data_IF_341054209936
#
_entry.id   IF_341054209936
#
_cell.length_a   1.000
_cell.length_b   1.000
_cell.length_c   1.000
_cell.angle_alpha   90.00
_cell.angle_beta   90.00
_cell.angle_gamma   90.00
#
_symmetry.space_group_name_H-M   'P 1'
#
loop_
_entity.id
_entity.type
_entity.pdbx_description
1 polymer ?
#
# COMPACT_ATOMS: atom_id res chain seq x y z
N UNK A 1 -42.89 7.35 24.26
CA UNK A 1 -41.74 7.97 24.85
C UNK A 1 -40.41 7.77 23.57
N UNK A 2 -39.96 8.21 22.88
CA UNK A 2 -38.54 8.15 22.42
C UNK A 2 -37.45 7.87 23.70
N UNK A 3 -36.79 7.23 23.23
CA UNK A 3 -35.75 7.31 24.24
C UNK A 3 -34.77 8.16 23.78
N UNK A 4 -33.98 9.07 24.67
CA UNK A 4 -33.09 10.34 24.00
C UNK A 4 -32.01 9.28 23.12
N UNK A 5 -31.46 9.74 22.06
CA UNK A 5 -30.77 9.12 21.25
C UNK A 5 -29.16 9.54 21.37
N UNK A 6 -28.43 9.26 22.59
CA UNK A 6 -27.40 9.20 23.04
C UNK A 6 -26.53 9.93 22.30
N UNK A 7 -25.99 11.06 21.74
CA UNK A 7 -24.79 11.55 20.74
C UNK A 7 -23.30 11.05 21.70
N UNK A 8 -23.10 9.84 20.51
CA UNK A 8 -21.39 8.96 21.15
C UNK A 8 -20.47 10.43 21.31
N UNK A 9 -19.96 10.63 22.61
CA UNK A 9 -19.13 11.58 22.46
C UNK A 9 -17.99 11.58 22.06
N UNK A 10 -16.60 11.98 21.12
CA UNK A 10 -15.60 11.35 21.15
C UNK A 10 -14.64 10.95 21.56
N UNK A 11 -14.73 11.14 23.03
CA UNK A 11 -14.04 10.73 23.95
C UNK A 11 -15.03 9.45 24.63
N UNK A 12 -15.63 8.75 24.12
CA UNK A 12 -16.71 7.59 24.62
C UNK A 12 -16.15 6.99 23.47
N UNK A 13 -16.02 7.67 22.04
CA UNK A 13 -15.57 6.65 20.73
C UNK A 13 -14.29 6.39 20.81
N UNK A 14 -13.09 7.22 21.56
CA UNK A 14 -11.67 6.85 21.76
C UNK A 14 -11.41 5.52 22.55
N UNK A 15 -12.67 6.32 23.91
CA UNK A 15 -12.00 4.38 24.78
C UNK A 15 -12.61 3.61 24.19
N UNK A 16 -14.54 3.43 23.61
CA UNK A 16 -14.65 1.97 22.85
C UNK A 16 -13.51 1.18 22.40
N UNK A 17 -12.64 2.37 21.23
CA UNK A 17 -12.09 1.68 20.51
C UNK A 17 -10.52 2.36 20.81
N UNK A 18 -10.31 1.93 22.36
CA UNK A 18 -8.89 2.10 22.94
C UNK A 18 -7.77 0.98 22.33
N UNK A 19 -7.87 -0.49 22.27
CA UNK A 19 -7.35 -1.17 21.97
C UNK A 19 -6.65 -1.09 20.14
N UNK A 20 -7.94 -0.37 19.60
CA UNK A 20 -7.53 -0.31 18.36
C UNK A 20 -6.28 0.50 18.03
N UNK A 21 -6.73 2.14 19.16
CA UNK A 21 -5.97 3.25 18.97
C UNK A 21 -4.49 2.71 19.20
N UNK A 22 -4.16 1.64 20.34
CA UNK A 22 -2.86 1.42 20.85
C UNK A 22 -2.09 0.17 19.85
N UNK A 23 -2.91 0.03 19.01
CA UNK A 23 -2.70 -1.19 17.73
C UNK A 23 -2.11 -0.08 16.46
N UNK A 24 -3.15 1.42 16.28
CA UNK A 24 -2.63 2.12 15.70
C UNK A 24 -0.96 3.02 16.07
N UNK A 25 -1.25 3.29 17.26
CA UNK A 25 -0.21 4.24 17.72
C UNK A 25 0.70 3.33 17.47
N UNK A 26 0.92 1.73 17.71
CA UNK A 26 2.42 1.51 17.85
C UNK A 26 3.00 1.13 16.40
N UNK A 27 1.64 1.21 15.72
CA UNK A 27 2.24 1.02 13.61
C UNK A 27 3.07 2.30 13.61
N UNK A 28 2.52 3.62 13.83
CA UNK A 28 2.68 4.83 13.37
C UNK A 28 3.83 5.09 13.85
N UNK A 29 3.77 5.27 15.71
CA UNK A 29 4.83 5.73 16.69
C UNK A 29 6.21 5.03 16.52
N UNK A 30 6.15 3.87 17.28
CA UNK A 30 6.96 2.72 16.75
C UNK A 30 7.87 1.88 15.81
N UNK A 31 6.94 1.89 14.99
CA UNK A 31 7.09 1.15 13.70
C UNK A 31 7.19 1.59 12.48
N UNK A 32 6.68 3.15 12.72
CA UNK A 32 6.93 4.15 11.49
C UNK A 32 6.62 4.41 10.40
N UNK A 33 5.38 3.51 10.04
CA UNK A 33 4.26 2.97 9.15
C UNK A 33 3.89 4.20 9.06
N UNK A 34 3.32 4.39 7.57
CA UNK A 34 2.48 5.37 7.40
C UNK A 34 1.57 5.78 7.78
N UNK A 35 1.19 7.06 8.31
CA UNK A 35 -0.78 7.01 9.13
C UNK A 35 -1.81 6.46 8.03
N UNK A 36 -1.76 7.12 7.13
CA UNK A 36 -3.27 6.66 6.09
C UNK A 36 -3.27 4.95 5.85
N UNK A 37 -2.42 4.61 5.37
CA UNK A 37 -2.35 3.04 5.31
C UNK A 37 -2.33 2.41 6.61
N UNK A 38 -1.69 2.95 7.89
CA UNK A 38 -1.72 1.95 9.24
C UNK A 38 -3.93 2.32 9.54
N UNK A 39 -4.42 2.94 9.16
CA UNK A 39 -5.60 3.49 9.37
C UNK A 39 -6.46 1.60 8.71
N UNK A 40 -6.27 1.91 7.28
CA UNK A 40 -6.86 0.40 6.43
C UNK A 40 -5.95 -1.03 6.81
N UNK A 41 -4.74 -0.92 7.79
CA UNK A 41 -4.13 -2.07 8.46
C UNK A 41 -5.09 -2.18 9.43
N UNK A 42 -5.59 -1.15 10.41
CA UNK A 42 -6.44 -1.95 11.77
C UNK A 42 -7.45 -1.65 11.19
N UNK A 43 -8.13 -1.12 10.29
CA UNK A 43 -9.78 -1.83 9.74
C UNK A 43 -9.68 -3.20 9.22
N UNK A 44 -8.82 -3.38 8.85
CA UNK A 44 -8.61 -5.11 8.17
C UNK A 44 -8.49 -5.72 9.33
N UNK A 45 -7.47 -5.54 10.26
CA UNK A 45 -7.66 -6.82 11.65
C UNK A 45 -9.08 -6.34 12.15
N UNK A 46 -9.51 -5.60 12.30
CA UNK A 46 -10.90 -4.66 12.92
C UNK A 46 -11.99 -6.20 12.15
N UNK A 47 -12.00 -5.78 11.08
CA UNK A 47 -12.79 -6.75 9.85
C UNK A 47 -12.37 -8.28 10.47
N UNK A 48 -11.07 -8.97 10.37
CA UNK A 48 -10.84 -10.52 11.14
C UNK A 48 -11.96 -10.57 11.98
N UNK A 49 -11.72 -9.80 12.94
CA UNK A 49 -12.62 -10.14 14.05
C UNK A 49 -13.98 -10.27 13.84
N UNK A 50 -14.44 -9.61 13.12
CA UNK A 50 -15.98 -9.27 12.76
C UNK A 50 -16.71 -10.96 12.42
N UNK A 51 -15.43 -11.47 11.42
CA UNK A 51 -15.37 -12.87 10.74
C UNK A 51 -15.39 -14.10 11.60
N UNK A 52 -14.77 -13.91 12.24
CA UNK A 52 -14.60 -15.21 13.74
C UNK A 52 -13.48 -14.96 14.52
N UNK A 53 -12.42 -14.15 13.88
CA UNK A 53 -11.06 -14.22 14.70
C UNK A 53 -11.18 -13.50 15.95
N UNK A 54 -11.24 -13.95 16.63
CA UNK A 54 -12.08 -13.63 18.13
C UNK A 54 -11.20 -12.56 18.74
N UNK A 55 -10.67 -11.21 19.12
CA UNK A 55 -9.74 -10.69 20.12
C UNK A 55 -8.29 -10.87 19.33
N UNK A 56 -8.53 -10.52 17.87
CA UNK A 56 -7.29 -10.56 16.61
C UNK A 56 -6.50 -9.23 17.25
N UNK A 57 -6.98 -8.08 17.76
CA UNK A 57 -6.58 -6.62 17.79
C UNK A 57 -5.82 -7.08 19.03
N UNK A 58 -6.60 -7.09 20.16
CA UNK A 58 -6.14 -7.62 21.34
C UNK A 58 -4.77 -8.36 21.53
N UNK A 59 -4.85 -9.25 20.41
CA UNK A 59 -4.23 -10.56 20.97
C UNK A 59 -2.43 -9.71 20.41
N UNK A 60 -2.52 -8.90 18.89
CA UNK A 60 -1.67 -8.19 19.12
C UNK A 60 -0.63 -7.58 19.75
N UNK A 61 -1.24 -6.73 20.94
CA UNK A 61 -0.54 -6.06 21.72
C UNK A 61 0.30 -6.78 22.53
N UNK A 62 0.16 -7.80 22.80
CA UNK A 62 1.12 -8.83 23.40
C UNK A 62 2.28 -9.38 22.20
N UNK A 63 2.35 -9.32 20.99
CA UNK A 63 3.37 -9.56 20.01
C UNK A 63 4.62 -8.46 20.14
N UNK A 64 5.53 -9.21 19.60
CA UNK A 64 6.90 -8.48 19.82
C UNK A 64 6.73 -7.34 18.87
N UNK A 65 7.51 -6.38 18.04
CA UNK A 65 7.16 -5.18 17.11
C UNK A 65 7.70 -5.60 15.94
N UNK A 66 8.98 -7.05 15.79
CA UNK A 66 8.90 -7.54 14.71
C UNK A 66 8.00 -8.30 14.24
N UNK A 67 6.98 -8.94 14.64
CA UNK A 67 5.89 -9.58 14.51
C UNK A 67 4.67 -8.77 14.13
N UNK A 68 4.49 -7.99 14.34
CA UNK A 68 3.34 -6.54 13.93
C UNK A 68 4.08 -6.10 12.49
N UNK A 69 5.18 -5.99 12.77
CA UNK A 69 5.84 -5.07 11.66
C UNK A 69 5.62 -6.10 10.00
N UNK A 70 5.83 -7.24 10.56
CA UNK A 70 5.95 -8.32 9.50
C UNK A 70 4.51 -8.72 8.90
N UNK A 71 3.53 -8.62 9.87
CA UNK A 71 2.11 -8.95 9.71
C UNK A 71 1.69 -7.46 9.17
N UNK A 72 1.97 -6.28 9.43
CA UNK A 72 2.07 -5.58 8.75
C UNK A 72 2.36 -5.14 7.38
N UNK A 73 3.23 -5.83 6.74
CA UNK A 73 3.57 -5.83 5.48
C UNK A 73 2.55 -6.78 4.85
N UNK A 74 2.16 -8.11 5.70
CA UNK A 74 1.43 -8.77 4.82
C UNK A 74 0.20 -8.45 4.55
N UNK A 75 0.01 -7.45 5.79
CA UNK A 75 -1.49 -6.60 5.55
C UNK A 75 -2.11 -5.96 4.59
N UNK A 76 -0.49 -5.21 4.15
CA UNK A 76 -0.67 -4.41 3.25
C UNK A 76 -0.77 -4.63 1.41
N UNK A 77 -0.48 -6.09 1.68
CA UNK A 77 -0.02 -7.08 0.37
C UNK A 77 -1.93 -7.33 -0.08
N UNK A 78 -2.19 -7.84 1.67
CA UNK A 78 -3.64 -8.19 1.37
C UNK A 78 -4.42 -6.95 0.69
N UNK A 79 -4.67 -5.59 1.46
CA UNK A 79 -5.37 -4.77 1.16
C UNK A 79 -5.09 -4.11 -0.49
N UNK A 80 -3.52 -4.31 -0.58
CA UNK A 80 -3.12 -3.75 -2.49
C UNK A 80 -4.05 -4.86 -3.16
N UNK A 81 -4.00 -6.36 -3.02
CA UNK A 81 -4.66 -7.09 -3.46
C UNK A 81 -6.41 -6.86 -3.89
N UNK A 82 -6.84 -6.35 -2.73
CA UNK A 82 -8.50 -6.39 -2.33
C UNK A 82 -8.79 -4.81 -2.89
N UNK A 83 -7.84 -4.16 -3.17
CA UNK A 83 -8.25 -2.69 -3.73
C UNK A 83 -7.71 -2.69 -4.73
N UNK A 84 -7.05 -3.06 -5.81
CA UNK A 84 -5.97 -2.98 -6.85
C UNK A 84 -6.26 -3.68 -7.64
N UNK A 85 -6.36 -5.22 -7.55
CA UNK A 85 -6.38 -5.99 -7.91
C UNK A 85 -7.53 -6.43 -9.12
N UNK A 86 -7.60 -6.64 -10.77
CA UNK A 86 -8.22 -6.78 -11.35
C UNK A 86 -9.09 -8.22 -11.33
N UNK A 87 -10.51 -8.17 -11.26
CA UNK A 87 -11.15 -9.39 -10.76
C UNK A 87 -10.85 -10.60 -11.65
N UNK A 88 -9.99 -10.13 -13.03
CA UNK A 88 -9.54 -11.65 -13.54
C UNK A 88 -7.94 -11.95 -13.23
N UNK A 89 -7.33 -11.24 -12.82
CA UNK A 89 -5.82 -11.55 -12.62
C UNK A 89 -5.27 -12.49 -11.41
N UNK A 90 -6.57 -12.91 -10.83
CA UNK A 90 -6.46 -13.79 -9.41
C UNK A 90 -7.09 -15.35 -9.56
N UNK A 91 -6.91 -16.58 -8.78
CA UNK A 91 -5.79 -16.60 -7.93
C UNK A 91 -4.70 -17.57 -8.29
N UNK A 92 -3.73 -17.47 -8.17
CA UNK A 92 -2.55 -18.20 -8.14
C UNK A 92 -0.96 -17.34 -7.76
N UNK A 93 -0.96 -16.14 -7.29
CA UNK A 93 0.34 -15.79 -6.74
C UNK A 93 0.49 -16.85 -5.69
N UNK A 94 1.70 -17.56 -5.15
CA UNK A 94 1.87 -17.95 -3.94
C UNK A 94 2.19 -16.58 -3.25
N UNK A 95 1.44 -15.77 -2.73
CA UNK A 95 1.49 -14.92 -1.39
C UNK A 95 1.25 -15.44 -0.23
N UNK A 96 2.56 -16.29 -0.18
CA UNK A 96 2.63 -16.79 1.19
C UNK A 96 2.86 -15.61 2.20
N UNK A 97 1.74 -16.13 3.47
CA UNK A 97 1.26 -14.44 4.26
C UNK A 97 2.13 -15.14 6.03
N UNK A 98 2.97 -15.63 5.70
CA UNK A 98 3.85 -16.73 6.65
C UNK A 98 3.13 -16.00 8.31
N UNK A 99 3.03 -14.95 8.32
CA UNK A 99 2.77 -14.03 10.09
C UNK A 99 1.10 -14.40 9.53
N UNK A 100 0.17 -13.87 9.03
CA UNK A 100 -1.20 -14.01 8.76
C UNK A 100 -1.67 -15.49 8.73
N UNK A 101 -0.85 -16.11 8.56
CA UNK A 101 -1.86 -17.63 8.23
C UNK A 101 -1.30 -18.59 9.48
N UNK A 102 -0.18 -18.19 10.33
CA UNK A 102 -0.23 -18.34 11.64
C UNK A 102 -1.29 -18.10 12.40
N UNK A 103 -2.03 -16.51 12.46
CA UNK A 103 -2.95 -16.08 12.77
C UNK A 103 -4.49 -16.65 12.64
N UNK A 104 -4.71 -17.06 11.37
CA UNK A 104 -5.58 -17.14 10.87
C UNK A 104 -6.49 -18.45 9.68
N UNK A 105 -5.08 -18.85 9.47
CA UNK A 105 -5.40 -20.19 8.32
C UNK A 105 -5.48 -19.88 6.70
N UNK A 106 -4.55 -19.90 5.97
CA UNK A 106 -4.54 -19.16 4.52
C UNK A 106 -5.81 -19.94 3.77
N UNK A 107 -6.52 -20.96 3.68
CA UNK A 107 -7.25 -21.20 2.86
C UNK A 107 -8.66 -20.69 3.25
N UNK A 108 -9.15 -20.78 4.15
CA UNK A 108 -10.64 -19.90 4.32
C UNK A 108 -10.39 -18.69 4.50
N UNK A 109 -9.20 -17.36 4.75
CA UNK A 109 -9.68 -15.95 4.87
C UNK A 109 -9.13 -15.62 3.08
N UNK A 110 -8.64 -16.00 2.12
CA UNK A 110 -8.00 -15.44 1.01
C UNK A 110 -9.43 -15.95 0.25
N UNK A 111 -10.19 -16.82 0.54
CA UNK A 111 -11.43 -17.34 -0.30
C UNK A 111 -12.43 -16.66 0.02
N UNK A 112 -12.51 -16.35 1.42
CA UNK A 112 -13.70 -15.42 1.86
C UNK A 112 -13.93 -13.97 1.32
N UNK A 113 -12.14 -13.08 1.51
CA UNK A 113 -12.09 -11.85 1.06
C UNK A 113 -12.51 -11.80 -0.55
N UNK A 114 -11.93 -12.55 -1.15
CA UNK A 114 -11.93 -12.57 -2.72
C UNK A 114 -13.32 -12.64 -3.15
N UNK A 115 -14.22 -13.24 -2.55
CA UNK A 115 -15.51 -13.94 -2.60
C UNK A 115 -16.34 -13.19 -2.69
N UNK A 116 -15.97 -11.94 -1.25
CA UNK A 116 -16.83 -10.57 -0.76
C UNK A 116 -16.05 -9.71 -1.02
N UNK A 117 -15.46 -9.73 -2.04
CA UNK A 117 -14.40 -8.28 -2.17
C UNK A 117 -15.09 -7.13 -1.96
N UNK A 118 -16.21 -6.87 -2.76
CA UNK A 118 -16.84 -5.05 -2.55
C UNK A 118 -17.45 -5.66 -1.09
N UNK A 119 -18.06 -5.88 -0.64
CA UNK A 119 -18.70 -5.75 0.80
C UNK A 119 -17.50 -5.94 1.82
N UNK A 120 -16.31 -6.50 1.93
CA UNK A 120 -15.35 -6.27 2.54
C UNK A 120 -14.41 -4.85 1.94
N UNK A 121 -14.40 -4.74 1.11
CA UNK A 121 -13.91 -3.15 0.95
C UNK A 121 -14.98 -1.71 1.64
N UNK A 122 -16.09 -2.26 1.40
CA UNK A 122 -17.06 -1.20 1.71
C UNK A 122 -16.85 -1.18 3.66
N UNK A 123 -16.60 -2.46 4.12
CA UNK A 123 -16.66 -2.67 5.76
C UNK A 123 -15.02 -2.12 6.08
N UNK A 124 -14.01 -2.01 5.54
CA UNK A 124 -12.92 -1.64 5.51
C UNK A 124 -13.05 0.01 5.46
N UNK A 125 -13.45 0.42 4.14
CA UNK A 125 -13.54 2.14 4.24
C UNK A 125 -14.52 2.77 5.31
N UNK A 126 -15.38 2.12 5.15
CA UNK A 126 -16.48 2.58 6.36
C UNK A 126 -15.75 3.15 7.78
N UNK A 127 -14.71 1.71 8.43
CA UNK A 127 -14.70 1.56 9.66
C UNK A 127 -13.34 2.60 9.30
N UNK A 128 -12.75 2.86 8.45
CA UNK A 128 -11.67 3.85 8.04
C UNK A 128 -12.33 5.61 8.06
N UNK A 129 -13.36 5.39 7.51
CA UNK A 129 -14.31 6.94 8.04
C UNK A 129 -14.74 7.36 9.03
N UNK A 130 -15.60 6.07 9.89
CA UNK A 130 -16.48 6.51 10.91
C UNK A 130 -15.37 6.45 12.09
N UNK A 131 -14.20 5.68 12.17
CA UNK A 131 -13.96 5.42 12.89
C UNK A 131 -12.12 5.81 12.92
N UNK A 132 -11.49 5.65 12.48
CA UNK A 132 -10.02 6.01 12.23
C UNK A 132 -9.81 7.48 12.64
N UNK A 133 -10.69 8.35 11.01
CA UNK A 133 -10.49 9.50 10.68
C UNK A 133 -11.03 10.34 12.18
N UNK A 134 -11.84 10.13 12.64
CA UNK A 134 -12.58 10.84 14.01
C UNK A 134 -11.44 10.26 15.01
N UNK A 135 -11.10 9.26 15.13
CA UNK A 135 -11.01 8.96 16.62
C UNK A 135 -9.13 8.31 16.97
N UNK A 136 -8.74 8.32 15.70
CA UNK A 136 -6.98 8.26 16.13
C UNK A 136 -6.36 9.23 15.40
N UNK A 137 -7.06 10.64 14.62
CA UNK A 137 -5.89 11.94 14.53
C UNK A 137 -5.19 12.38 15.69
N UNK A 138 -5.95 12.60 16.61
CA UNK A 138 -4.89 13.06 18.06
C UNK A 138 -3.35 12.03 18.29
N UNK A 139 -3.50 10.95 17.97
CA UNK A 139 -2.16 10.41 17.85
C UNK A 139 -0.90 10.52 16.76
N UNK A 140 -1.25 11.54 15.89
CA UNK A 140 -0.53 11.48 14.81
C UNK A 140 -0.38 13.42 15.15
N UNK A 141 -1.56 13.77 15.62
CA UNK A 141 -1.32 15.28 15.44
C UNK A 141 -0.81 16.08 16.93
N UNK A 142 -0.48 14.96 18.05
CA UNK A 142 -0.16 15.16 19.21
C UNK A 142 1.51 15.09 19.63
N UNK A 143 1.90 14.56 18.50
CA UNK A 143 2.95 14.24 18.15
C UNK A 143 4.09 15.13 17.34
N UNK A 144 2.92 15.86 16.85
CA UNK A 144 4.17 16.85 15.66
C UNK A 144 4.32 18.07 16.33
N UNK A 145 3.82 18.22 17.28
CA UNK A 145 4.11 20.25 18.63
C UNK A 145 3.68 20.75 17.84
N UNK A 146 1.74 21.04 17.78
CA UNK A 146 1.27 22.16 17.61
C UNK A 146 0.60 22.01 19.07
N UNK A 147 1.01 22.50 20.08
CA UNK A 147 0.18 22.77 21.20
C UNK A 147 -0.91 24.05 20.70
N UNK A 148 -2.31 23.95 20.67
CA UNK A 148 -3.06 24.70 20.57
C UNK A 148 -2.76 26.12 22.02
N UNK A 149 -2.23 27.35 21.89
CA UNK A 149 -1.80 28.50 22.65
C UNK A 149 -3.26 28.80 22.59
N UNK A 150 -3.93 28.89 23.32
CA UNK A 150 -4.89 29.37 24.10
C UNK A 150 -4.17 30.53 25.02
N UNK A 151 -3.99 31.71 24.62
CA UNK A 151 -4.97 32.61 25.38
C UNK A 151 -4.48 34.28 24.99
N UNK A 152 -4.36 35.57 24.79
CA UNK A 152 -4.54 36.64 24.37
C UNK A 152 -3.89 37.68 25.31
N UNK A 153 -3.09 38.80 24.82
CA UNK A 153 -3.07 40.32 24.88
C UNK A 153 -1.82 40.56 25.95
N UNK A 154 -0.73 40.49 25.52
CA UNK A 154 0.23 42.00 26.28
C UNK A 154 1.35 42.49 25.19
N UNK A 155 1.24 43.56 24.97
CA UNK A 155 1.96 45.07 23.97
C UNK A 155 3.27 44.13 24.83
N UNK A 156 4.15 45.09 23.66
CA UNK A 156 5.55 46.07 22.73
C UNK A 156 6.49 46.47 23.80
N UNK A 157 7.75 45.79 23.49
CA UNK A 157 8.39 47.08 23.20
C UNK A 157 10.18 46.59 22.48
N UNK A 158 10.22 47.18 21.45
CA UNK A 158 11.51 46.93 20.49
C UNK A 158 12.44 48.06 21.50
N UNK A 159 14.02 47.90 20.61
CA UNK A 159 14.26 48.76 19.65
C UNK A 159 15.97 47.72 18.60
N UNK A 160 15.29 47.71 17.22
CA UNK A 160 15.98 48.18 15.99
C UNK A 160 17.93 47.97 16.75
N UNK A 161 17.98 47.24 15.25
CA UNK A 161 19.33 47.59 14.33
C UNK A 161 19.37 46.67 13.18
N UNK A 162 18.66 46.64 11.68
CA UNK A 162 19.05 47.40 10.80
C UNK A 162 20.11 46.99 9.69
N UNK A 163 20.53 46.54 8.83
CA UNK A 163 20.78 46.24 7.57
C UNK A 163 20.08 45.11 6.79
N UNK A 164 19.86 46.59 5.39
CA UNK A 164 18.93 46.56 4.05
C UNK A 164 19.51 46.04 3.01
N UNK A 165 18.88 45.47 2.35
CA UNK A 165 19.29 43.98 1.00
C UNK A 165 18.20 44.42 0.27
N UNK A 166 17.44 45.06 -0.40
CA UNK A 166 16.03 45.08 -1.00
C UNK A 166 16.61 44.64 -2.46
N UNK A 167 15.98 43.31 -3.42
CA UNK A 167 15.38 43.39 -4.64
C UNK A 167 14.36 42.23 -4.42
N UNK A 168 13.13 42.33 -4.65
CA UNK A 168 12.59 41.77 -5.65
C UNK A 168 12.38 40.06 -6.20
N UNK A 169 11.20 39.28 -6.15
CA UNK A 169 10.58 38.40 -6.86
C UNK A 169 11.49 37.43 -7.99
N UNK A 170 11.06 36.22 -7.69
CA UNK A 170 10.17 35.64 -8.56
C UNK A 170 9.99 33.90 -8.25
N UNK A 171 8.33 33.33 -8.06
CA UNK A 171 8.02 31.74 -7.74
C UNK A 171 8.93 30.68 -8.73
N UNK A 172 9.57 29.46 -7.76
CA UNK A 172 8.93 28.70 -8.59
C UNK A 172 9.23 27.51 -7.19
N UNK A 173 7.78 26.93 -7.16
CA UNK A 173 7.54 25.55 -6.42
C UNK A 173 8.62 24.30 -7.09
N UNK A 174 9.60 23.52 -5.80
CA UNK A 174 10.21 22.35 -6.94
C UNK A 174 10.51 21.20 -6.06
N UNK A 175 9.73 20.70 -5.42
CA UNK A 175 9.64 19.27 -5.31
C UNK A 175 11.29 18.51 -4.87
N UNK A 176 11.31 18.49 -3.64
CA UNK A 176 12.42 17.12 -2.77
C UNK A 176 12.33 16.14 -3.02
N UNK A 177 12.03 15.48 -4.02
CA UNK A 177 12.37 14.30 -4.39
C UNK A 177 11.80 13.10 -3.40
N UNK A 178 10.77 12.64 -3.37
CA UNK A 178 10.90 11.50 -2.61
C UNK A 178 11.22 10.37 -3.73
N UNK A 179 12.40 9.55 -2.91
CA UNK A 179 13.28 8.03 -3.01
C UNK A 179 12.73 7.70 -3.81
N UNK A 180 13.11 7.75 -4.95
CA UNK A 180 12.69 6.85 -6.14
C UNK A 180 12.89 5.11 -5.90
N UNK A 181 11.88 4.47 -5.30
CA UNK A 181 11.76 2.95 -5.49
C UNK A 181 11.46 2.74 -7.10
N UNK A 182 12.69 2.13 -8.01
CA UNK A 182 13.33 2.30 -9.27
C UNK A 182 12.15 1.48 -9.78
N UNK A 183 11.77 2.12 -11.08
CA UNK A 183 11.01 1.35 -12.14
C UNK A 183 11.24 0.25 -12.78
N UNK A 184 12.16 -0.92 -11.96
CA UNK A 184 12.32 -2.11 -12.24
C UNK A 184 11.38 -3.58 -13.31
N UNK A 185 10.08 -2.74 -13.42
CA UNK A 185 8.76 -3.94 -14.06
C UNK A 185 8.84 -3.54 -15.32
N UNK A 186 8.78 -4.48 -16.42
CA UNK A 186 8.63 -4.44 -17.74
C UNK A 186 6.84 -5.26 -17.93
N UNK A 187 6.35 -4.19 -18.90
CA UNK A 187 4.98 -5.34 -19.32
C UNK A 187 4.95 -5.43 -20.56
N UNK A 188 5.02 -6.64 -20.75
CA UNK A 188 5.26 -7.35 -22.11
C UNK A 188 3.89 -7.38 -22.97
N UNK A 189 3.82 -7.47 -24.02
CA UNK A 189 2.46 -7.57 -24.92
C UNK A 189 2.58 -8.93 -26.17
N UNK A 190 1.75 -9.92 -26.33
CA UNK A 190 1.97 -10.69 -27.20
C UNK A 190 0.68 -10.47 -28.25
N UNK A 191 1.02 -10.99 -29.65
CA UNK A 191 0.37 -11.24 -30.99
C UNK A 191 -0.96 -12.10 -30.33
N UNK A 192 -2.33 -11.60 -30.43
CA UNK A 192 -3.22 -12.44 -30.54
C UNK A 192 -2.87 -14.17 -31.31
N UNK A 193 -3.04 -14.89 -30.69
CA UNK A 193 -2.96 -16.57 -30.97
C UNK A 193 -2.01 -17.02 -30.85
N UNK A 194 -0.97 -16.12 -30.65
CA UNK A 194 0.50 -17.02 -30.45
C UNK A 194 1.14 -16.06 -29.06
N UNK A 195 0.66 -16.94 -27.87
CA UNK A 195 0.93 -16.60 -26.71
C UNK A 195 2.58 -17.33 -26.38
N UNK A 196 2.98 -16.90 -25.11
CA UNK A 196 4.36 -16.62 -25.30
C UNK A 196 4.15 -17.63 -23.84
N UNK A 197 4.84 -18.62 -23.71
CA UNK A 197 5.13 -19.41 -22.26
C UNK A 197 6.10 -18.34 -21.40
N UNK A 198 5.93 -18.87 -20.03
CA UNK A 198 6.69 -18.52 -18.89
C UNK A 198 8.04 -18.82 -19.43
N UNK A 199 8.35 -20.09 -19.17
CA UNK A 199 9.73 -20.73 -19.40
C UNK A 199 10.40 -20.33 -20.62
N UNK A 200 9.50 -20.13 -22.15
CA UNK A 200 9.71 -19.13 -23.29
C UNK A 200 10.29 -18.26 -22.63
N UNK A 201 9.73 -17.15 -22.43
CA UNK A 201 10.59 -15.74 -22.06
C UNK A 201 11.46 -15.59 -21.01
N UNK A 202 11.39 -16.65 -19.59
CA UNK A 202 12.57 -16.84 -19.04
C UNK A 202 13.99 -17.15 -19.70
N UNK A 203 13.92 -18.51 -20.31
CA UNK A 203 14.71 -18.83 -21.24
C UNK A 203 15.39 -18.00 -21.93
N UNK A 204 14.73 -16.80 -23.15
CA UNK A 204 15.04 -15.75 -24.16
C UNK A 204 15.48 -14.47 -22.99
N UNK A 205 15.23 -14.51 -21.84
CA UNK A 205 15.32 -12.97 -21.30
C UNK A 205 16.83 -13.63 -20.27
N UNK A 206 17.18 -14.80 -19.81
CA UNK A 206 18.01 -14.96 -19.08
C UNK A 206 19.12 -15.46 -20.29
N UNK A 207 18.84 -15.96 -21.79
CA UNK A 207 19.85 -15.96 -22.51
C UNK A 207 20.71 -15.04 -23.18
N UNK A 208 19.70 -14.33 -23.34
CA UNK A 208 20.25 -12.58 -23.85
C UNK A 208 20.92 -11.67 -22.90
N UNK A 209 20.35 -11.26 -21.66
CA UNK A 209 20.52 -10.65 -20.97
C UNK A 209 20.53 -11.07 -19.62
N UNK A 210 21.10 -11.95 -18.99
CA UNK A 210 21.64 -13.09 -18.15
C UNK A 210 20.86 -13.04 -17.17
N UNK A 211 21.53 -13.34 -15.92
CA UNK A 211 20.05 -13.58 -14.52
C UNK A 211 19.68 -12.16 -14.02
N UNK A 212 19.11 -11.38 -15.09
CA UNK A 212 18.54 -10.17 -14.56
C UNK A 212 16.76 -10.12 -14.34
N UNK A 213 16.52 -11.42 -14.43
CA UNK A 213 15.12 -11.81 -14.02
C UNK A 213 14.76 -12.13 -12.52
N UNK A 214 13.73 -11.30 -11.69
CA UNK A 214 13.66 -11.42 -10.14
C UNK A 214 12.54 -12.53 -10.19
N UNK A 215 11.41 -12.15 -11.12
CA UNK A 215 9.45 -11.90 -11.44
C UNK A 215 9.46 -12.40 -12.59
N UNK A 216 8.77 -13.40 -12.86
CA UNK A 216 7.50 -12.94 -14.27
C UNK A 216 6.38 -13.76 -13.62
N UNK A 217 5.56 -12.59 -14.15
CA UNK A 217 4.02 -12.67 -14.04
C UNK A 217 3.06 -12.88 -15.68
N UNK A 218 2.52 -13.99 -15.46
CA UNK A 218 1.59 -14.15 -16.99
C UNK A 218 0.72 -14.57 -16.08
N UNK A 219 -1.39 -14.18 -16.68
CA UNK A 219 -2.22 -14.98 -16.41
C UNK A 219 -2.20 -16.08 -16.76
N UNK A 220 -2.32 -17.47 -16.02
CA UNK A 220 -3.15 -18.64 -16.48
C UNK A 220 -3.97 -19.60 -17.69
N UNK A 221 -4.41 -18.45 -18.15
CA UNK A 221 -5.82 -18.57 -19.38
C UNK A 221 -5.04 -18.86 -20.87
N UNK A 222 -5.22 -19.53 -21.78
CA UNK A 222 -4.81 -19.99 -22.61
C UNK A 222 -4.94 -18.58 -23.93
N UNK A 223 -5.42 -18.04 -23.78
CA UNK A 223 -5.80 -16.89 -24.32
C UNK A 223 -4.93 -15.66 -24.25
N UNK A 224 -3.65 -15.77 -23.45
CA UNK A 224 -2.70 -14.70 -23.23
C UNK A 224 -2.34 -13.65 -23.66
N UNK A 225 -2.12 -12.58 -23.99
CA UNK A 225 -1.79 -10.92 -24.59
C UNK A 225 -0.50 -10.52 -23.74
N UNK A 226 -0.21 -10.77 -22.74
CA UNK A 226 0.69 -9.91 -21.86
C UNK A 226 1.91 -10.64 -20.49
N UNK A 227 2.76 -10.43 -20.02
CA UNK A 227 3.56 -10.40 -19.00
C UNK A 227 4.23 -9.41 -18.22
N UNK A 228 4.01 -9.29 -16.82
CA UNK A 228 4.95 -8.56 -16.26
C UNK A 228 6.07 -9.01 -16.18
N UNK A 229 7.13 -8.44 -16.30
CA UNK A 229 8.47 -9.07 -15.70
C UNK A 229 9.57 -7.71 -14.54
N UNK A 230 9.45 -8.61 -13.37
CA UNK A 230 10.53 -7.60 -12.95
C UNK A 230 12.04 -7.95 -12.61
N UNK A 231 12.29 -7.31 -12.72
CA UNK A 231 14.16 -7.72 -12.98
C UNK A 231 14.77 -6.76 -11.49
N UNK A 232 15.97 -7.28 -11.45
CA UNK A 232 16.86 -7.35 -9.91
C UNK A 232 17.21 -6.07 -9.64
N UNK A 233 17.87 -5.13 -11.15
CA UNK A 233 18.33 -3.92 -11.22
C UNK A 233 17.59 -3.31 -12.23
N UNK A 234 17.48 -1.74 -11.82
CA UNK A 234 17.08 -0.72 -12.73
C UNK A 234 18.40 -0.29 -13.98
N UNK A 235 19.26 -0.82 -13.93
CA UNK A 235 20.69 -1.52 -14.88
C UNK A 235 19.96 -1.95 -15.95
N UNK A 236 19.27 -3.48 -15.46
CA UNK A 236 18.95 -4.47 -16.37
C UNK A 236 17.96 -3.99 -17.21
N UNK A 237 16.80 -3.10 -16.71
CA UNK A 237 15.54 -2.50 -17.22
C UNK A 237 16.07 -1.66 -18.08
N UNK A 238 17.07 -0.32 -17.76
CA UNK A 238 17.62 -0.02 -18.94
C UNK A 238 18.59 -0.42 -20.03
N UNK A 239 18.73 -1.69 -20.29
CA UNK A 239 19.72 -2.49 -20.57
C UNK A 239 18.62 -3.35 -21.67
N UNK A 240 17.60 -3.67 -21.39
CA UNK A 240 15.98 -4.44 -21.70
C UNK A 240 15.27 -3.43 -22.67
N UNK A 241 15.22 -2.20 -22.26
CA UNK A 241 14.71 -1.56 -23.03
C UNK A 241 15.19 -0.34 -23.80
N UNK A 242 16.83 -0.07 -23.53
CA UNK A 242 17.53 0.81 -24.41
C UNK A 242 17.05 2.16 -24.33
N UNK A 243 16.61 2.71 -23.10
CA UNK A 243 16.10 3.83 -23.00
C UNK A 243 14.50 4.48 -23.81
N UNK A 244 13.96 3.43 -24.79
CA UNK A 244 12.86 3.15 -25.43
C UNK A 244 11.97 3.21 -24.33
N UNK A 245 10.32 3.91 -24.43
CA UNK A 245 8.95 4.12 -24.05
C UNK A 245 8.77 2.41 -24.52
N UNK A 246 9.01 2.12 -25.77
CA UNK A 246 8.68 0.40 -26.11
C UNK A 246 9.59 -0.06 -27.19
N UNK A 247 9.95 -1.36 -26.62
CA UNK A 247 10.47 -2.25 -27.22
C UNK A 247 10.13 -3.35 -28.19
N UNK A 248 10.22 -3.76 -29.46
CA UNK A 248 9.94 -5.09 -30.23
C UNK A 248 10.93 -6.14 -30.07
N UNK A 249 10.59 -6.91 -29.56
CA UNK A 249 11.54 -8.39 -29.44
C UNK A 249 10.87 -9.56 -30.23
N UNK A 250 11.41 -10.60 -30.56
CA UNK A 250 11.25 -11.81 -31.19
C UNK A 250 11.16 -12.86 -30.44
N UNK A 251 10.35 -13.66 -29.71
CA UNK A 251 10.67 -14.98 -29.00
C UNK A 251 10.19 -16.03 -30.09
N UNK A 252 10.88 -16.70 -30.35
CA UNK A 252 10.53 -18.27 -30.94
C UNK A 252 9.47 -17.47 -32.01
N UNK A 253 10.04 -16.78 -32.73
CA UNK A 253 9.64 -16.37 -33.96
C UNK A 253 7.65 -15.72 -33.75
N UNK A 254 7.69 -15.42 -32.40
CA UNK A 254 6.47 -14.80 -32.05
C UNK A 254 7.39 -13.68 -31.30
N UNK A 255 5.89 -12.37 -31.99
CA UNK A 255 6.23 -10.66 -31.62
C UNK A 255 5.77 -10.12 -30.05
N UNK A 256 6.66 -9.91 -29.57
CA UNK A 256 6.53 -9.63 -28.21
C UNK A 256 6.62 -8.04 -28.24
N UNK A 257 6.05 -6.79 -27.21
CA UNK A 257 6.04 -5.34 -27.13
C UNK A 257 6.26 -5.21 -25.61
N UNK A 258 7.42 -4.84 -25.28
CA UNK A 258 7.63 -4.63 -24.29
C UNK A 258 7.87 -3.24 -23.70
N UNK A 259 7.60 -2.86 -22.78
CA UNK A 259 6.68 -0.94 -22.11
C UNK A 259 7.61 -1.48 -20.96
N UNK A 260 7.98 0.18 -20.15
CA UNK A 260 7.60 0.47 -18.66
C UNK A 260 6.43 -0.24 -17.95
N UNK A 261 6.32 -0.69 -17.07
CA UNK A 261 4.97 -1.01 -16.48
C UNK A 261 4.39 -0.08 -15.59
N UNK A 262 3.48 0.83 -15.80
CA UNK A 262 2.88 1.74 -15.15
C UNK A 262 1.56 1.35 -14.51
N UNK A 263 1.82 1.48 -12.97
CA UNK A 263 0.50 1.33 -12.34
C UNK A 263 -0.42 1.94 -12.80
N UNK A 264 -1.58 1.34 -13.09
CA UNK A 264 -2.57 2.34 -13.38
C UNK A 264 -3.73 2.70 -11.82
N UNK A 265 -3.71 3.35 -10.59
CA UNK A 265 -4.57 3.75 -10.35
C UNK A 265 -5.68 4.28 -11.10
N UNK A 266 -6.90 4.20 -11.10
CA UNK A 266 -8.02 4.47 -11.51
C UNK A 266 -8.56 5.44 -10.35
N UNK A 267 -8.66 6.66 -11.01
CA UNK A 267 -9.65 7.74 -10.42
C UNK A 267 -11.18 6.85 -10.03
#
# INVERSE_FOLDING_TARGET
MALPVEELTLKQLQQFHNIDRMAYSRLVLTLRFDPFPSMKIVAFWNFLERIGFKHFVHNLLHFSDRMIFSLAKETLVCLECLFCAPQEIFPWVHLDFPEMNKLVGQEILLSFLFKNREAVKGMIEDFVKDVCQVAFMDIVEGNLGCKPSSNPDSELDSPTSDDGGDNRELFTDDGKARVDSEDRSLFMTFSRGHPVSNQELHGFIVGKYGKCVEAIYMDKNPKRLFACVVLRSHFDFSRILGGQKLVKLFINGKQVRVRRFVPKCRK
#
